data_IF_378155456221
#
_entry.id   IF_378155456221
#
_cell.length_a   1.000
_cell.length_b   1.000
_cell.length_c   1.000
_cell.angle_alpha   90.00
_cell.angle_beta   90.00
_cell.angle_gamma   90.00
#
_symmetry.space_group_name_H-M   'P 1'
#
loop_
_entity.id
_entity.type
_entity.pdbx_description
1 polymer ?
#
# COMPACT_ATOMS: atom_id res chain seq x y z
N UNK A 1 5.35 -14.51 -20.72
CA UNK A 1 3.81 -13.96 -20.46
C UNK A 1 3.08 -14.45 -19.85
N UNK A 2 3.33 -15.10 -18.56
CA UNK A 2 2.64 -15.95 -17.50
C UNK A 2 1.90 -15.68 -16.47
N UNK A 3 2.22 -14.15 -15.89
CA UNK A 3 1.53 -13.83 -14.28
C UNK A 3 0.86 -13.44 -14.64
N UNK A 4 0.26 -12.65 -16.05
CA UNK A 4 -1.29 -11.82 -16.12
C UNK A 4 -2.89 -12.41 -15.13
N UNK A 5 -2.62 -13.42 -15.39
CA UNK A 5 -3.90 -14.50 -14.43
C UNK A 5 -3.74 -14.08 -13.16
N UNK A 6 -2.63 -14.72 -13.05
CA UNK A 6 -2.25 -14.43 -11.14
C UNK A 6 -2.10 -13.30 -10.44
N UNK A 7 -1.63 -12.52 -11.51
CA UNK A 7 -1.89 -10.77 -10.82
C UNK A 7 -3.52 -10.50 -10.46
N UNK A 8 -4.28 -10.64 -11.63
CA UNK A 8 -5.41 -10.40 -11.89
C UNK A 8 -6.45 -11.18 -10.87
N UNK A 9 -6.24 -12.18 -10.28
CA UNK A 9 -6.96 -13.43 -9.55
C UNK A 9 -6.16 -12.98 -7.96
N UNK A 10 -5.07 -12.54 -8.01
CA UNK A 10 -4.97 -11.69 -6.77
C UNK A 10 -5.11 -10.47 -6.39
N UNK A 11 -5.86 -9.28 -7.37
CA UNK A 11 -6.25 -8.40 -7.03
C UNK A 11 -7.64 -8.13 -6.95
N UNK A 12 -8.56 -8.88 -7.99
CA UNK A 12 -9.88 -9.71 -7.50
C UNK A 12 -9.76 -9.92 -6.04
N UNK A 13 -9.16 -10.99 -5.75
CA UNK A 13 -9.24 -11.48 -4.41
C UNK A 13 -9.56 -10.22 -3.55
N UNK A 14 -7.88 -9.00 -3.36
CA UNK A 14 -7.94 -7.87 -2.67
C UNK A 14 -9.00 -7.05 -2.57
N UNK A 15 -9.45 -6.95 -3.75
CA UNK A 15 -10.49 -5.77 -3.69
C UNK A 15 -11.80 -6.71 -3.24
N UNK A 16 -12.06 -7.82 -3.00
CA UNK A 16 -13.24 -8.58 -2.16
C UNK A 16 -12.72 -8.73 -0.81
N UNK A 17 -12.00 -8.72 -0.72
CA UNK A 17 -11.36 -9.03 0.82
C UNK A 17 -11.15 -7.59 1.32
N UNK A 18 -10.97 -6.14 0.37
CA UNK A 18 -11.32 -4.85 1.06
C UNK A 18 -12.04 -4.46 1.78
N UNK A 19 -13.10 -4.92 0.68
CA UNK A 19 -14.77 -4.25 0.53
C UNK A 19 -15.63 -5.03 1.87
N UNK A 20 -15.12 -6.03 2.09
CA UNK A 20 -15.74 -6.96 3.22
C UNK A 20 -14.60 -6.50 4.23
N UNK A 21 -13.84 -6.19 4.25
CA UNK A 21 -13.18 -5.33 5.87
C UNK A 21 -13.58 -3.89 6.04
N UNK A 22 -13.76 -3.35 4.73
CA UNK A 22 -14.50 -1.89 5.26
C UNK A 22 -16.40 -1.93 5.62
N UNK A 23 -17.31 -2.48 4.69
CA UNK A 23 -18.22 -3.31 5.76
C UNK A 23 -17.71 -3.16 7.03
N UNK A 24 -16.84 -4.59 7.50
CA UNK A 24 -16.42 -5.23 8.82
C UNK A 24 -16.21 -3.63 10.04
N UNK A 25 -15.59 -2.94 9.23
CA UNK A 25 -14.92 -1.73 10.30
C UNK A 25 -15.84 -0.53 10.52
N UNK A 26 -16.97 -0.17 9.34
CA UNK A 26 -18.20 0.34 9.51
C UNK A 26 -19.05 -0.08 10.62
N UNK A 27 -18.70 -1.43 10.82
CA UNK A 27 -20.11 -2.42 11.57
C UNK A 27 -19.48 -1.99 13.08
N UNK A 28 -17.74 -2.30 13.10
CA UNK A 28 -17.51 -1.78 13.96
C UNK A 28 -17.37 -0.55 14.76
N UNK A 29 -17.40 0.76 13.97
CA UNK A 29 -17.71 1.79 15.03
C UNK A 29 -18.54 2.23 15.29
N UNK A 30 -19.50 0.94 15.08
CA UNK A 30 -21.33 1.55 15.63
C UNK A 30 -21.30 0.79 16.74
N UNK A 31 -20.95 -0.67 16.97
CA UNK A 31 -21.33 -1.29 17.45
C UNK A 31 -20.40 -2.39 18.34
N UNK A 32 -19.03 -2.71 18.34
CA UNK A 32 -18.53 -3.85 18.32
C UNK A 32 -16.78 -3.49 18.52
N UNK A 33 -16.28 -4.13 19.61
CA UNK A 33 -14.83 -4.08 18.73
C UNK A 33 -14.35 -5.01 17.80
N UNK A 34 -13.90 -5.06 16.95
CA UNK A 34 -13.63 -6.26 16.18
C UNK A 34 -11.64 -5.88 15.61
N UNK A 35 -11.43 -7.19 15.60
CA UNK A 35 -9.79 -7.60 15.47
C UNK A 35 -9.34 -7.50 13.80
N UNK A 36 -8.97 -6.45 13.34
CA UNK A 36 -9.32 -6.09 11.50
C UNK A 36 -7.71 -6.41 11.42
N UNK A 37 -6.50 -6.86 11.78
CA UNK A 37 -5.18 -6.81 12.02
C UNK A 37 -5.05 -7.83 10.80
N UNK A 38 -5.17 -8.93 11.27
CA UNK A 38 -4.87 -10.32 10.37
C UNK A 38 -5.60 -9.64 8.93
N UNK A 39 -6.78 -9.77 8.51
CA UNK A 39 -7.73 -9.28 7.38
C UNK A 39 -7.04 -8.20 6.63
N UNK A 40 -6.73 -6.96 7.25
CA UNK A 40 -5.58 -6.04 6.92
C UNK A 40 -4.35 -6.42 6.58
N UNK A 41 -4.07 -6.71 7.09
CA UNK A 41 -2.06 -7.60 6.81
C UNK A 41 -2.29 -8.71 5.45
N UNK A 42 -3.42 -9.14 5.56
CA UNK A 42 -3.56 -10.24 4.14
C UNK A 42 -3.82 -9.58 2.57
N UNK A 43 -4.76 -8.31 3.42
CA UNK A 43 -4.91 -7.69 1.90
C UNK A 43 -3.57 -6.55 1.18
N UNK A 44 -2.86 -6.03 1.98
CA UNK A 44 -1.75 -5.89 1.59
C UNK A 44 -0.81 -6.59 1.33
N UNK A 45 -0.56 -7.37 1.83
CA UNK A 45 0.42 -8.88 1.49
C UNK A 45 -0.24 -9.28 -0.05
N UNK A 46 -1.39 -9.10 -0.46
CA UNK A 46 -1.84 -9.85 -1.75
C UNK A 46 -1.77 -8.57 -2.49
N UNK A 47 -1.55 -7.02 -2.33
CA UNK A 47 -1.66 -6.20 -3.01
C UNK A 47 -0.10 -5.89 -3.35
N UNK A 48 0.91 -6.42 -2.16
CA UNK A 48 2.15 -6.05 -2.36
C UNK A 48 2.56 -7.30 -4.07
N UNK A 49 1.95 -8.74 -3.47
CA UNK A 49 2.60 -9.45 -4.25
C UNK A 49 1.89 -9.20 -5.75
N UNK A 50 0.73 -9.10 -6.21
CA UNK A 50 0.46 -8.25 -7.52
C UNK A 50 1.39 -7.12 -7.69
N UNK A 51 2.10 -6.53 -7.20
CA UNK A 51 2.80 -5.50 -7.38
C UNK A 51 4.52 -6.17 -7.90
N UNK A 52 4.78 -7.15 -7.28
CA UNK A 52 6.04 -7.57 -7.55
C UNK A 52 5.86 -8.59 -8.70
N UNK A 53 4.70 -9.29 -9.16
CA UNK A 53 4.81 -9.93 -10.22
C UNK A 53 4.68 -9.27 -11.14
N UNK A 54 4.06 -7.50 -10.85
CA UNK A 54 4.05 -6.69 -12.51
C UNK A 54 5.65 -6.36 -12.75
N UNK A 55 6.30 -6.32 -11.51
CA UNK A 55 7.44 -6.21 -11.71
C UNK A 55 8.53 -7.38 -12.41
N UNK A 56 8.54 -8.26 -12.01
CA UNK A 56 8.76 -9.37 -12.89
C UNK A 56 8.23 -9.54 -14.36
N UNK A 57 7.12 -9.39 -14.86
CA UNK A 57 6.91 -8.96 -16.20
C UNK A 57 7.65 -7.55 -16.72
N UNK A 58 7.70 -6.37 -16.05
CA UNK A 58 8.28 -5.29 -16.62
C UNK A 58 9.86 -5.76 -16.82
N UNK A 59 10.22 -6.34 -15.75
CA UNK A 59 11.78 -6.98 -16.66
C UNK A 59 12.18 -8.40 -17.41
N UNK A 60 11.00 -9.03 -17.30
CA UNK A 60 11.34 -9.94 -18.61
C UNK A 60 11.17 -9.47 -20.03
N UNK A 61 10.22 -8.15 -20.32
CA UNK A 61 9.61 -7.71 -20.96
C UNK A 61 10.41 -6.56 -21.36
N UNK A 62 10.88 -5.38 -20.65
CA UNK A 62 11.36 -4.14 -21.05
C UNK A 62 13.09 -4.47 -20.94
N UNK A 63 13.43 -4.95 -19.56
CA UNK A 63 14.75 -5.24 -19.17
C UNK A 63 15.77 -5.89 -19.52
N UNK A 64 15.38 -7.26 -19.54
CA UNK A 64 15.91 -8.67 -19.62
C UNK A 64 16.50 -8.88 -21.07
N UNK A 65 15.57 -8.26 -22.31
CA UNK A 65 16.30 -8.58 -23.61
C UNK A 65 17.66 -7.66 -23.82
N UNK A 66 17.53 -6.14 -23.77
CA UNK A 66 18.88 -5.94 -23.57
C UNK A 66 19.61 -6.19 -22.72
N UNK A 67 19.50 -6.40 -21.49
CA UNK A 67 20.61 -7.30 -20.74
C UNK A 67 21.09 -8.23 -21.15
N UNK A 68 20.31 -9.34 -21.91
CA UNK A 68 21.08 -10.71 -22.17
C UNK A 68 21.76 -10.34 -23.39
N UNK A 69 21.56 -9.30 -24.70
CA UNK A 69 22.14 -8.82 -25.67
C UNK A 69 23.69 -8.25 -25.09
N UNK A 70 23.38 -7.62 -24.23
CA UNK A 70 25.09 -7.27 -23.50
C UNK A 70 25.99 -8.41 -22.78
N UNK A 71 25.50 -9.27 -22.63
CA UNK A 71 26.10 -10.73 -21.75
C UNK A 71 26.24 -9.94 -20.18
N UNK A 72 25.04 -9.18 -19.72
CA UNK A 72 24.75 -8.68 -18.61
C UNK A 72 23.78 -9.67 -17.66
N UNK A 73 24.29 -9.84 -16.74
CA UNK A 73 23.56 -11.25 -15.58
C UNK A 73 22.13 -10.28 -15.26
N UNK A 74 21.16 -11.41 -14.72
CA UNK A 74 20.00 -10.68 -14.37
C UNK A 74 19.96 -10.48 -12.60
N UNK A 75 19.51 -9.57 -12.76
CA UNK A 75 18.91 -9.04 -11.14
C UNK A 75 19.12 -10.00 -9.87
N UNK A 76 19.38 -10.30 -8.98
CA UNK A 76 19.34 -11.41 -8.12
C UNK A 76 17.95 -11.50 -6.85
N UNK A 77 16.99 -9.57 -7.70
CA UNK A 77 16.29 -9.48 -6.61
C UNK A 77 15.38 -8.56 -7.52
N UNK A 78 14.05 -9.59 -8.07
CA UNK A 78 13.17 -8.59 -8.71
C UNK A 78 12.16 -8.19 -7.78
N UNK A 79 11.84 -6.64 -7.24
CA UNK A 79 10.65 -6.34 -6.76
C UNK A 79 9.86 -5.15 -6.92
N UNK A 80 8.80 -4.91 -6.81
CA UNK A 80 8.41 -3.53 -7.23
C UNK A 80 9.01 -2.58 -6.92
N UNK A 81 9.79 -1.59 -7.55
CA UNK A 81 10.81 0.11 -6.88
C UNK A 81 9.17 0.77 -6.68
N UNK A 82 9.78 1.34 -5.45
CA UNK A 82 8.77 2.31 -4.61
C UNK A 82 9.97 3.07 -3.30
N UNK A 83 9.57 4.01 -3.64
CA UNK A 83 10.65 5.30 -3.01
C UNK A 83 9.97 6.48 -2.33
N UNK A 84 10.53 7.11 -1.20
CA UNK A 84 9.91 7.95 -0.66
C UNK A 84 10.21 9.49 -1.31
N UNK A 85 11.43 9.54 -1.91
CA UNK A 85 12.01 10.23 -2.80
C UNK A 85 12.76 10.07 -3.97
N UNK A 86 12.69 10.67 -4.65
CA UNK A 86 13.04 10.55 -6.22
C UNK A 86 14.63 9.83 -6.39
N UNK A 87 15.31 9.91 -5.46
CA UNK A 87 17.09 9.04 -5.00
C UNK A 87 16.67 7.29 -4.73
N UNK A 88 15.65 7.59 -3.65
CA UNK A 88 14.93 6.39 -3.06
C UNK A 88 14.70 5.21 -4.29
N UNK A 89 13.80 5.57 -5.05
CA UNK A 89 13.61 5.48 -6.01
C UNK A 89 14.49 4.71 -7.45
N UNK A 90 14.93 5.92 -7.91
CA UNK A 90 16.18 5.64 -8.87
C UNK A 90 17.27 4.25 -8.09
N UNK A 91 17.72 4.45 -6.74
CA UNK A 91 18.57 3.41 -6.64
C UNK A 91 17.53 1.80 -6.17
N UNK A 92 16.48 2.12 -6.05
CA UNK A 92 15.64 0.96 -5.97
C UNK A 92 15.49 0.30 -7.50
N UNK A 93 15.06 1.05 -8.22
CA UNK A 93 14.81 1.06 -9.75
C UNK A 93 15.95 0.26 -10.65
N UNK A 94 17.15 0.99 -10.26
CA UNK A 94 18.36 0.39 -10.77
C UNK A 94 19.08 -0.99 -10.00
N UNK A 95 18.71 -1.39 -9.12
CA UNK A 95 19.10 -2.61 -8.35
C UNK A 95 17.76 -3.41 -8.74
N UNK A 96 16.56 -3.15 -9.03
CA UNK A 96 15.49 -4.44 -9.29
C UNK A 96 14.66 -4.42 -10.68
N UNK A 97 14.79 -3.35 -11.31
CA UNK A 97 14.96 -3.08 -13.01
C UNK A 97 15.89 -2.13 -13.47
N UNK A 98 17.60 -2.93 -13.94
CA UNK A 98 18.49 -2.36 -14.10
C UNK A 98 18.12 -1.77 -15.32
N UNK A 99 18.02 -0.06 -16.10
CA UNK A 99 18.38 0.52 -17.17
C UNK A 99 16.90 0.59 -18.18
N UNK A 100 15.55 0.12 -16.89
CA UNK A 100 14.44 0.83 -17.53
C UNK A 100 13.80 1.69 -17.74
N UNK A 101 14.72 3.11 -17.60
CA UNK A 101 14.77 4.30 -17.77
C UNK A 101 15.02 4.28 -19.26
N UNK A 102 15.91 3.48 -19.95
CA UNK A 102 16.51 3.68 -21.39
C UNK A 102 15.62 2.35 -22.12
N UNK A 103 15.70 1.40 -21.85
CA UNK A 103 14.69 0.49 -22.44
C UNK A 103 13.28 0.84 -22.48
N UNK A 104 12.03 1.06 -21.48
CA UNK A 104 11.37 1.66 -21.88
C UNK A 104 10.77 2.93 -21.15
N UNK A 105 11.36 3.99 -21.46
CA UNK A 105 10.95 5.11 -20.54
C UNK A 105 9.48 5.63 -20.71
N UNK A 106 8.56 5.11 -21.43
CA UNK A 106 7.29 5.34 -20.78
C UNK A 106 6.72 4.46 -19.79
N UNK A 107 7.31 2.97 -19.84
CA UNK A 107 7.03 2.36 -18.23
C UNK A 107 7.91 3.06 -17.28
N UNK A 108 9.15 3.69 -17.16
CA UNK A 108 9.78 4.25 -16.03
C UNK A 108 8.45 5.28 -15.84
N UNK A 109 8.42 6.32 -16.59
CA UNK A 109 7.35 7.49 -16.54
C UNK A 109 6.29 7.10 -15.38
N UNK A 110 5.68 5.87 -15.92
CA UNK A 110 4.65 5.44 -15.35
C UNK A 110 4.58 5.13 -13.75
N UNK A 111 5.60 3.77 -13.69
CA UNK A 111 6.69 3.75 -12.50
C UNK A 111 6.61 5.02 -11.71
N UNK A 112 7.17 6.49 -12.13
CA UNK A 112 7.68 7.36 -11.49
C UNK A 112 6.21 7.81 -10.65
N UNK A 113 5.40 8.55 -11.78
CA UNK A 113 3.87 8.96 -11.99
C UNK A 113 3.34 8.56 -10.46
N UNK A 114 3.22 7.88 -10.01
CA UNK A 114 2.45 6.48 -8.87
C UNK A 114 3.40 6.99 -7.34
N UNK A 115 4.60 7.33 -7.96
CA UNK A 115 5.40 7.32 -6.26
C UNK A 115 4.81 8.67 -5.64
N UNK A 116 4.91 8.59 -4.46
CA UNK A 116 4.70 9.90 -3.57
C UNK A 116 5.20 11.36 -3.88
N UNK A 117 6.82 11.05 -4.25
CA UNK A 117 7.42 12.26 -4.57
C UNK A 117 6.38 12.97 -5.90
N UNK A 118 5.61 11.88 -6.95
CA UNK A 118 4.99 12.71 -7.91
C UNK A 118 3.71 12.79 -7.49
N UNK A 119 2.87 11.99 -7.17
CA UNK A 119 1.19 11.93 -6.94
C UNK A 119 1.15 12.70 -5.89
N UNK A 120 2.20 13.03 -4.92
CA UNK A 120 1.82 13.59 -3.49
C UNK A 120 0.94 12.89 -2.65
N UNK A 121 0.68 11.53 -2.75
CA UNK A 121 0.20 10.53 -1.43
C UNK A 121 1.36 9.42 -1.29
N UNK A 122 1.56 8.99 -0.24
CA UNK A 122 2.39 8.03 0.31
C UNK A 122 1.43 6.94 0.50
N UNK A 123 0.64 6.42 0.02
CA UNK A 123 0.17 5.04 0.48
C UNK A 123 0.73 4.15 0.09
N UNK A 124 1.60 3.88 -1.06
CA UNK A 124 2.25 2.73 -1.92
C UNK A 124 3.08 2.65 -0.63
N UNK A 125 4.04 3.93 -0.21
CA UNK A 125 5.50 3.58 0.64
C UNK A 125 4.78 3.23 1.42
N UNK A 126 4.15 3.70 2.49
CA UNK A 126 3.37 3.50 3.62
C UNK A 126 3.04 1.84 3.88
N UNK A 127 2.28 1.26 2.96
CA UNK A 127 2.02 -0.05 2.74
C UNK A 127 2.89 -1.31 2.55
N UNK A 128 3.93 -0.76 1.56
CA UNK A 128 5.35 -1.66 1.37
C UNK A 128 6.40 -1.47 2.84
N UNK A 129 5.89 -0.25 3.34
CA UNK A 129 7.15 -0.32 4.51
C UNK A 129 6.52 -0.92 5.52
N UNK A 130 5.22 -0.91 5.98
CA UNK A 130 4.73 -1.40 6.99
C UNK A 130 4.86 -2.87 6.69
N UNK A 131 4.28 -3.99 5.22
CA UNK A 131 4.81 -5.16 5.50
C UNK A 131 6.81 -5.30 5.54
N UNK A 132 7.51 -4.84 4.98
CA UNK A 132 8.81 -5.15 5.68
C UNK A 132 8.90 -5.02 6.96
N UNK A 133 8.25 -3.83 7.49
CA UNK A 133 9.28 -3.67 9.39
C UNK A 133 8.57 -4.51 10.12
N UNK A 134 6.80 -5.15 9.41
CA UNK A 134 6.21 -5.99 10.29
C UNK A 134 6.42 -7.15 9.86
N UNK A 135 7.37 -7.85 9.17
CA UNK A 135 7.24 -9.12 8.81
C UNK A 135 8.13 -10.08 10.03
N UNK A 136 8.87 -9.14 10.95
CA UNK A 136 9.02 -10.07 12.07
C UNK A 136 9.16 -10.05 13.51
N UNK A 137 7.89 -8.76 13.83
CA UNK A 137 8.02 -8.30 14.83
C UNK A 137 6.54 -8.17 15.72
N UNK A 138 5.26 -7.16 15.41
CA UNK A 138 4.11 -7.65 15.47
C UNK A 138 2.94 -6.96 14.11
N UNK A 139 2.03 -7.23 14.48
CA UNK A 139 1.08 -6.73 13.63
C UNK A 139 0.36 -5.66 14.29
N UNK A 140 0.09 -4.80 13.60
CA UNK A 140 0.00 -3.03 14.00
C UNK A 140 -0.94 -2.86 14.22
N UNK A 141 -0.93 -2.40 15.60
CA UNK A 141 -2.17 -2.06 16.63
C UNK A 141 -3.46 -1.03 15.89
N UNK A 142 -4.63 -1.33 15.78
CA UNK A 142 -5.28 -0.92 15.68
C UNK A 142 -5.81 0.57 16.66
N UNK A 143 -5.39 1.66 16.37
CA UNK A 143 -5.74 2.47 17.71
C UNK A 143 -7.53 2.96 17.00
N UNK A 144 -8.26 2.63 18.04
CA UNK A 144 -9.79 3.22 17.75
C UNK A 144 -9.87 5.11 18.89
N UNK A 145 -9.42 6.03 17.75
CA UNK A 145 -9.85 7.16 18.49
C UNK A 145 -11.52 7.38 18.56
N UNK A 146 -12.05 8.09 19.35
CA UNK A 146 -12.99 8.49 19.43
C UNK A 146 -13.29 9.82 19.60
N UNK A 147 -14.11 10.68 19.07
CA UNK A 147 -14.26 11.97 19.62
C UNK A 147 -15.61 12.36 20.16
N UNK A 148 -16.11 12.57 21.23
CA UNK A 148 -17.43 12.89 21.47
C UNK A 148 -17.61 14.37 21.57
N UNK A 149 -19.05 14.63 20.84
CA UNK A 149 -19.55 16.00 21.11
C UNK A 149 -20.75 16.13 21.90
N UNK A 150 -20.84 17.30 22.70
CA UNK A 150 -22.32 16.99 23.38
C UNK A 150 -22.82 18.53 22.52
N UNK A 151 -24.36 18.38 22.27
CA UNK A 151 -24.56 19.50 21.82
C UNK A 151 -25.71 19.84 23.00
N UNK A 152 -25.93 21.17 23.66
CA UNK A 152 -26.51 21.72 24.54
C UNK A 152 -27.86 22.46 23.75
N UNK A 153 -28.86 22.06 24.21
CA UNK A 153 -30.15 22.70 22.88
C UNK A 153 -30.84 23.88 24.31
N UNK A 154 -30.44 25.10 24.39
CA UNK A 154 -31.21 25.82 25.23
C UNK A 154 -32.18 26.31 24.50
N UNK A 155 -33.28 27.35 24.62
CA UNK A 155 -34.37 28.21 24.50
C UNK A 155 -33.66 29.35 23.72
N UNK A 156 -32.25 29.49 23.04
CA UNK A 156 -32.29 30.51 22.20
C UNK A 156 -30.98 30.05 21.81
N UNK A 157 -31.05 29.56 21.56
CA UNK A 157 -29.51 28.42 20.64
C UNK A 157 -29.10 27.46 21.00
N UNK A 158 -28.46 26.28 20.39
CA UNK A 158 -27.92 25.32 20.44
C UNK A 158 -25.79 25.86 20.78
N UNK A 159 -25.55 25.12 21.46
CA UNK A 159 -23.83 25.27 21.64
C UNK A 159 -23.17 23.84 21.71
N UNK A 160 -22.24 23.81 20.57
CA UNK A 160 -21.75 22.17 20.35
C UNK A 160 -19.98 22.42 21.11
N UNK A 161 -20.17 21.12 22.29
CA UNK A 161 -18.75 21.38 22.82
C UNK A 161 -18.40 19.96 22.64
N UNK A 162 -16.94 20.05 22.14
CA UNK A 162 -16.20 18.80 22.05
C UNK A 162 -15.40 18.21 23.40
N UNK A 163 -16.08 17.02 23.77
CA UNK A 163 -15.20 16.32 25.29
C UNK A 163 -14.18 15.93 24.59
N UNK A 164 -13.10 16.24 25.34
CA UNK A 164 -12.10 15.75 25.77
C UNK A 164 -12.07 15.04 26.79
N UNK A 165 -11.91 14.24 26.98
CA UNK A 165 -12.08 13.30 28.10
C UNK A 165 -11.06 12.11 28.36
N UNK A 166 -10.12 12.40 28.79
CA UNK A 166 -8.86 11.30 29.14
C UNK A 166 -9.38 10.73 30.29
N UNK A 167 -10.52 10.20 30.69
CA UNK A 167 -10.72 9.09 31.76
C UNK A 167 -12.08 8.86 31.70
N UNK A 168 -12.57 8.42 30.42
CA UNK A 168 -14.12 7.76 30.41
C UNK A 168 -14.14 6.08 30.28
N UNK A 169 -13.70 5.99 31.75
CA UNK A 169 -13.98 4.28 31.48
C UNK A 169 -15.55 3.69 31.98
N UNK A 170 -16.00 3.29 31.24
CA UNK A 170 -17.76 2.32 31.16
C UNK A 170 -17.32 1.15 31.61
#
# INVERSE_FOLDING_TARGET
>A
MNRKNDTKVILDAAFVQHKQIAASYESALRNKSLDLRVPVKNVMENLRSALDYMAHDIYEVCCQPKRAANGLPDPKNIYFPYGRTEDDFKSRAGSSLPGIDTASPPVYKLLVSIQPFTCGDDWLYQMCSILNEKKHDRLTEQVRTETQTHTIQGRQGSVTIPVKNPNAKV
#
